data_IF_399591814126
#
_entry.id   IF_399591814126
#
_cell.length_a   1.000
_cell.length_b   1.000
_cell.length_c   1.000
_cell.angle_alpha   90.00
_cell.angle_beta   90.00
_cell.angle_gamma   90.00
#
_symmetry.space_group_name_H-M   'P 1'
#
loop_
_entity.id
_entity.type
_entity.pdbx_description
1 polymer ?
#
# COMPACT_ATOMS: atom_id res chain seq x y z
N UNK A 1 5.09 12.18 8.57
CA UNK A 1 4.24 12.19 9.38
C UNK A 1 4.43 10.62 10.29
N UNK A 2 3.52 11.24 11.78
CA UNK A 2 3.39 10.07 13.01
C UNK A 2 2.42 9.54 12.61
N UNK A 3 2.29 8.48 13.37
CA UNK A 3 1.25 7.61 13.38
C UNK A 3 0.24 8.08 14.01
N UNK A 4 -1.05 7.55 14.20
CA UNK A 4 -1.98 8.18 14.97
C UNK A 4 -3.09 7.77 15.60
N UNK A 5 -3.38 7.43 16.71
CA UNK A 5 -3.95 6.43 17.58
C UNK A 5 -5.78 7.70 18.16
N UNK A 6 -6.63 7.09 18.94
CA UNK A 6 -7.49 7.72 19.64
C UNK A 6 -7.08 7.97 20.46
N UNK A 7 -8.09 9.31 21.53
CA UNK A 7 -7.34 9.75 22.93
C UNK A 7 -7.78 8.49 24.11
N UNK A 8 -8.76 8.17 23.54
CA UNK A 8 -10.22 7.35 24.79
C UNK A 8 -11.38 6.96 23.94
N UNK A 9 -11.40 5.98 24.63
CA UNK A 9 -12.79 4.89 24.34
C UNK A 9 -13.64 5.41 23.93
N UNK A 10 -14.85 5.31 22.72
CA UNK A 10 -15.96 5.77 21.93
C UNK A 10 -16.98 4.74 21.99
N UNK A 11 -17.93 4.45 22.49
CA UNK A 11 -18.86 3.39 21.69
C UNK A 11 -20.19 3.95 20.99
N UNK A 12 -20.23 2.69 19.96
CA UNK A 12 -21.63 3.57 19.35
C UNK A 12 -22.72 2.38 19.09
N UNK A 13 -23.86 2.52 19.34
CA UNK A 13 -25.03 1.28 19.48
C UNK A 13 -25.70 1.95 17.76
N UNK A 14 -26.25 0.42 17.45
CA UNK A 14 -26.91 0.65 16.45
C UNK A 14 -27.28 -1.06 15.90
N UNK A 15 -27.67 -0.73 14.46
CA UNK A 15 -28.04 -2.26 13.95
C UNK A 15 -27.25 -3.02 12.42
N UNK A 16 -26.65 -3.69 12.53
CA UNK A 16 -26.39 -4.47 11.32
C UNK A 16 -27.38 -4.23 10.13
N UNK A 17 -26.57 -3.42 8.82
CA UNK A 17 -27.49 -3.27 7.34
C UNK A 17 -28.19 -4.47 7.52
N UNK A 18 -27.20 -5.37 7.06
CA UNK A 18 -27.90 -6.91 6.46
C UNK A 18 -28.43 -8.09 7.18
N UNK A 19 -27.52 -7.85 8.27
CA UNK A 19 -28.20 -8.92 9.35
C UNK A 19 -29.33 -8.50 10.27
N UNK A 20 -29.47 -7.23 10.56
CA UNK A 20 -30.63 -6.62 11.29
C UNK A 20 -30.50 -6.96 12.95
N UNK A 21 -29.27 -7.26 13.18
CA UNK A 21 -28.84 -7.53 14.48
C UNK A 21 -27.99 -6.29 14.81
N UNK A 22 -28.64 -6.25 16.55
CA UNK A 22 -28.25 -5.14 17.35
C UNK A 22 -26.51 -5.47 17.77
N UNK A 23 -25.90 -3.91 17.64
CA UNK A 23 -24.57 -4.33 17.67
C UNK A 23 -24.20 -2.90 18.36
N UNK A 24 -23.17 -3.09 19.45
CA UNK A 24 -22.82 -2.24 20.31
C UNK A 24 -21.27 -2.20 19.94
N UNK A 25 -20.35 -0.87 18.96
CA UNK A 25 -19.43 -1.28 18.75
C UNK A 25 -18.55 -0.32 19.66
N UNK A 26 -17.01 -0.57 20.21
CA UNK A 26 -16.18 0.75 20.77
C UNK A 26 -14.95 0.63 20.23
N UNK A 27 -15.05 1.40 19.68
CA UNK A 27 -13.19 1.91 19.72
C UNK A 27 -12.47 2.42 21.02
N UNK A 28 -11.11 1.57 20.77
CA UNK A 28 -10.36 1.49 21.94
C UNK A 28 -8.72 2.44 21.12
N UNK A 29 -8.34 3.10 22.28
CA UNK A 29 -6.71 3.30 21.61
C UNK A 29 -6.13 2.42 20.93
N UNK A 30 -5.18 1.89 20.52
CA UNK A 30 -4.39 1.03 20.45
C UNK A 30 -2.77 1.48 19.84
N UNK A 31 -1.64 0.96 20.63
CA UNK A 31 -0.33 1.18 20.78
C UNK A 31 0.40 1.26 18.98
N UNK A 32 1.76 1.87 19.03
CA UNK A 32 2.15 1.93 17.50
C UNK A 32 2.24 0.94 16.85
N UNK A 33 2.16 0.37 15.31
CA UNK A 33 2.24 -0.25 14.70
C UNK A 33 1.12 -1.63 14.84
N UNK A 34 0.37 -1.17 16.16
CA UNK A 34 -0.88 -1.96 16.15
C UNK A 34 -1.72 -2.72 14.82
N UNK A 35 -1.79 -1.41 13.85
CA UNK A 35 -2.65 -1.24 12.54
C UNK A 35 -4.41 -1.44 13.33
N UNK A 36 -5.58 -1.41 12.35
CA UNK A 36 -6.89 -1.18 12.92
C UNK A 36 -6.96 -2.95 12.90
N UNK A 37 -7.57 -3.40 14.02
CA UNK A 37 -8.01 -5.09 14.09
C UNK A 37 -9.55 -4.75 14.61
N UNK A 38 -10.27 -5.75 14.16
CA UNK A 38 -11.74 -5.90 14.75
C UNK A 38 -11.61 -7.17 16.02
N UNK A 39 -12.52 -6.79 17.07
CA UNK A 39 -12.64 -8.15 18.24
C UNK A 39 -13.95 -8.20 18.71
N UNK A 40 -14.06 -9.79 18.63
CA UNK A 40 -15.61 -10.00 18.45
C UNK A 40 -15.69 -10.48 19.59
N UNK A 41 -16.17 -9.80 20.74
CA UNK A 41 -16.77 -9.78 22.26
C UNK A 41 -17.60 -10.65 22.56
N UNK A 42 -18.57 -11.06 21.54
CA UNK A 42 -20.03 -12.45 21.82
C UNK A 42 -19.21 -13.55 21.36
N UNK A 43 -17.86 -13.80 20.65
CA UNK A 43 -17.67 -15.21 20.32
C UNK A 43 -17.05 -15.74 21.54
N UNK A 44 -16.68 -16.65 22.18
CA UNK A 44 -15.56 -17.82 23.21
C UNK A 44 -14.69 -17.12 22.42
N UNK A 45 -13.79 -17.22 23.45
CA UNK A 45 -11.70 -16.54 22.92
C UNK A 45 -11.96 -14.90 22.52
N UNK A 46 -13.12 -14.40 22.51
CA UNK A 46 -12.84 -12.74 21.91
C UNK A 46 -12.10 -12.88 20.92
N UNK A 47 -12.15 -13.30 19.64
CA UNK A 47 -10.87 -13.51 18.82
C UNK A 47 -10.75 -12.33 18.05
N UNK A 48 -9.59 -11.92 17.64
CA UNK A 48 -9.52 -10.64 16.60
C UNK A 48 -9.39 -11.18 15.06
N UNK A 49 -9.31 -10.10 14.68
CA UNK A 49 -9.56 -9.50 13.08
C UNK A 49 -8.94 -8.60 12.14
N UNK A 50 -7.50 -9.13 12.26
CA UNK A 50 -6.78 -7.91 11.21
C UNK A 50 -7.44 -7.13 9.98
N UNK A 51 -7.63 -5.94 10.26
CA UNK A 51 -8.27 -5.35 8.94
C UNK A 51 -7.45 -5.42 7.62
N UNK A 52 -7.24 -6.45 7.11
CA UNK A 52 -6.20 -7.06 6.36
C UNK A 52 -7.00 -7.40 4.81
N UNK A 53 -6.76 -7.06 3.09
CA UNK A 53 -7.53 -7.51 2.51
C UNK A 53 -6.89 -9.68 2.64
N UNK A 54 -6.36 -10.01 2.91
CA UNK A 54 -6.08 -11.20 3.19
C UNK A 54 -7.17 -12.45 3.44
N UNK A 55 -8.21 -11.38 4.54
CA UNK A 55 -8.86 -11.67 5.35
C UNK A 55 -10.16 -11.49 4.86
N UNK A 56 -10.08 -10.65 3.76
CA UNK A 56 -11.77 -10.73 2.81
C UNK A 56 -12.32 -11.93 2.34
N UNK A 57 -13.05 -12.28 2.53
CA UNK A 57 -14.13 -13.48 1.87
C UNK A 57 -15.56 -13.27 1.43
N UNK A 58 -15.87 -12.09 1.51
CA UNK A 58 -17.26 -11.84 0.49
C UNK A 58 -17.10 -10.70 0.54
N UNK A 59 -17.80 -10.32 -1.00
CA UNK A 59 -17.79 -8.63 -1.47
C UNK A 59 -18.97 -8.33 -1.89
N UNK A 60 -20.09 -8.99 -1.21
CA UNK A 60 -21.68 -8.90 -1.71
C UNK A 60 -22.18 -8.05 -0.97
N UNK A 61 -22.85 -6.77 -2.02
CA UNK A 61 -23.05 -5.77 -0.98
C UNK A 61 -22.82 -5.27 0.16
N UNK A 62 -21.26 -5.69 0.69
CA UNK A 62 -20.72 -4.74 1.54
C UNK A 62 -19.19 -5.86 2.10
N UNK A 63 -18.24 -5.47 2.40
CA UNK A 63 -16.81 -6.22 2.82
C UNK A 63 -16.76 -6.54 3.71
N UNK A 64 -16.62 -8.32 4.17
CA UNK A 64 -16.69 -8.96 5.18
C UNK A 64 -15.59 -10.13 5.47
N UNK A 65 -14.81 -9.24 6.42
CA UNK A 65 -13.34 -9.99 6.83
C UNK A 65 -13.53 -10.72 7.86
N UNK A 66 -13.20 -12.13 7.37
CA UNK A 66 -13.09 -13.69 8.78
C UNK A 66 -11.10 -13.59 9.07
N UNK A 67 -11.45 -14.67 10.01
CA UNK A 67 -10.11 -14.74 10.40
C UNK A 67 -10.78 -16.06 11.55
N UNK A 68 -10.34 -17.30 11.04
CA UNK A 68 -10.93 -18.50 11.83
C UNK A 68 -12.58 -18.63 11.93
N UNK A 69 -13.06 -18.79 13.10
CA UNK A 69 -14.41 -19.03 12.81
C UNK A 69 -15.10 -17.64 13.40
N UNK A 70 -14.15 -16.23 13.05
CA UNK A 70 -14.67 -15.09 13.51
C UNK A 70 -15.24 -14.32 12.42
N UNK A 71 -15.97 -13.48 12.32
CA UNK A 71 -16.26 -12.45 11.19
C UNK A 71 -16.90 -11.42 11.67
N UNK A 72 -16.65 -9.93 10.47
CA UNK A 72 -17.32 -8.74 10.55
C UNK A 72 -17.60 -8.69 9.45
N UNK A 73 -18.96 -8.21 9.49
CA UNK A 73 -19.70 -7.78 7.46
C UNK A 73 -19.28 -6.10 7.59
N UNK A 74 -19.37 -5.79 6.59
CA UNK A 74 -19.70 -4.15 6.39
C UNK A 74 -18.48 -3.44 7.08
N UNK A 75 -17.80 -3.54 6.97
CA UNK A 75 -16.80 -2.90 7.23
C UNK A 75 -16.21 -1.50 6.58
N UNK A 76 -16.24 -1.54 5.66
CA UNK A 76 -16.08 -0.49 4.59
C UNK A 76 -16.93 0.96 5.12
N UNK A 77 -17.04 1.63 5.50
CA UNK A 77 -17.61 2.72 5.80
C UNK A 77 -16.91 3.17 7.42
N UNK A 78 -16.78 2.26 8.66
CA UNK A 78 -16.06 2.47 9.70
C UNK A 78 -14.10 2.68 8.93
N UNK A 79 -13.67 1.82 8.08
CA UNK A 79 -12.66 1.82 7.61
C UNK A 79 -12.30 3.28 6.49
N UNK A 80 -13.33 3.46 5.94
CA UNK A 80 -13.27 5.02 5.46
C UNK A 80 -13.31 5.89 6.36
N UNK A 81 -14.14 5.61 7.16
CA UNK A 81 -13.84 7.10 8.31
C UNK A 81 -12.53 6.80 9.19
N UNK A 82 -12.03 6.06 9.24
CA UNK A 82 -10.62 6.03 10.10
C UNK A 82 -9.23 6.38 9.18
N UNK A 83 -9.37 5.90 7.44
CA UNK A 83 -8.76 6.28 7.00
C UNK A 83 -8.72 7.93 6.30
N UNK A 84 -9.86 8.52 6.62
CA UNK A 84 -10.46 9.57 6.10
C UNK A 84 -9.93 10.93 7.65
N UNK A 85 -9.62 10.16 8.50
CA UNK A 85 -8.85 11.04 9.70
C UNK A 85 -7.65 10.27 10.31
N UNK A 86 -7.32 9.77 9.21
CA UNK A 86 -6.01 9.43 9.20
C UNK A 86 -5.07 8.47 10.80
N UNK A 87 -6.09 7.87 11.13
CA UNK A 87 -5.71 6.91 12.26
C UNK A 87 -5.47 5.46 12.00
N UNK A 88 -3.95 5.52 12.14
CA UNK A 88 -3.59 3.86 11.75
C UNK A 88 -3.83 3.18 12.76
N UNK A 89 -3.66 3.04 14.41
CA UNK A 89 -4.09 2.32 15.06
C UNK A 89 -5.20 2.24 16.31
N UNK A 90 -6.09 1.16 15.76
CA UNK A 90 -7.14 0.99 16.78
C UNK A 90 -7.56 -0.61 17.14
N UNK A 91 -8.12 -0.61 17.96
CA UNK A 91 -9.13 -1.80 18.45
C UNK A 91 -10.44 -1.52 18.21
N UNK A 92 -11.32 -2.34 17.72
CA UNK A 92 -13.13 -1.82 17.23
C UNK A 92 -13.61 -3.38 17.83
N UNK A 93 -13.73 -3.45 19.25
CA UNK A 93 -14.97 -4.25 19.72
C UNK A 93 -15.71 -4.39 19.32
N UNK A 94 -16.59 -5.43 19.26
CA UNK A 94 -18.23 -5.57 19.02
C UNK A 94 -18.59 -6.81 19.29
N UNK A 95 -19.83 -6.23 19.55
CA UNK A 95 -20.50 -7.85 20.33
C UNK A 95 -21.74 -8.39 19.29
N UNK A 96 -21.53 -8.56 17.87
CA UNK A 96 -22.56 -8.89 16.98
C UNK A 96 -21.30 -9.00 15.69
N UNK A 97 -22.35 -9.48 14.67
CA UNK A 97 -21.66 -9.73 13.30
C UNK A 97 -21.38 -8.70 12.22
N UNK A 98 -22.11 -7.79 12.15
CA UNK A 98 -21.97 -6.67 11.49
C UNK A 98 -21.83 -5.12 12.14
N UNK A 99 -21.20 -4.71 11.55
CA UNK A 99 -20.74 -3.24 11.83
C UNK A 99 -22.54 -2.26 11.60
N UNK A 100 -22.64 -1.33 12.83
CA UNK A 100 -23.83 -0.70 12.99
C UNK A 100 -23.89 0.15 11.61
N UNK A 101 -25.08 0.31 10.40
CA UNK A 101 -25.08 0.79 9.55
C UNK A 101 -25.29 2.54 9.90
N UNK A 102 -25.78 2.92 11.09
CA UNK A 102 -26.04 3.88 11.49
C UNK A 102 -26.93 5.20 10.28
N UNK A 103 -26.70 5.86 10.22
CA UNK A 103 -27.27 6.49 8.54
C UNK A 103 -27.18 6.24 7.08
N UNK A 104 -26.42 4.91 7.58
CA UNK A 104 -25.83 5.06 5.90
C UNK A 104 -24.26 5.41 5.61
N UNK A 105 -24.11 6.80 5.93
CA UNK A 105 -22.71 7.19 5.89
C UNK A 105 -21.43 6.73 6.85
N UNK A 106 -20.41 7.14 6.36
CA UNK A 106 -19.35 7.36 7.20
C UNK A 106 -19.46 8.37 8.89
N UNK A 107 -20.19 9.71 8.23
CA UNK A 107 -20.58 10.96 9.50
C UNK A 107 -20.41 10.38 10.64
N UNK A 108 -21.45 9.54 11.32
CA UNK A 108 -21.61 9.13 12.47
C UNK A 108 -20.53 8.88 13.28
N UNK A 109 -19.66 8.05 12.35
CA UNK A 109 -18.07 7.19 12.88
C UNK A 109 -17.63 8.49 13.51
N UNK A 110 -17.01 9.47 12.21
CA UNK A 110 -16.60 10.33 12.25
C UNK A 110 -17.07 11.59 13.20
N UNK A 111 -18.07 11.79 13.36
CA UNK A 111 -17.93 12.73 14.50
C UNK A 111 -17.21 12.14 15.94
N UNK A 112 -18.02 10.58 16.30
CA UNK A 112 -17.48 9.74 17.43
C UNK A 112 -15.87 10.13 17.63
N UNK A 113 -15.12 9.61 16.45
CA UNK A 113 -13.81 9.67 16.06
C UNK A 113 -12.92 11.28 16.73
N UNK A 114 -14.09 12.33 16.24
CA UNK A 114 -12.97 13.35 16.56
C UNK A 114 -13.52 14.08 17.67
N UNK A 115 -15.07 13.06 18.45
CA UNK A 115 -15.22 13.53 20.13
C UNK A 115 -13.90 13.13 20.73
N UNK A 116 -13.80 11.74 20.76
CA UNK A 116 -12.94 11.33 21.46
C UNK A 116 -11.15 11.62 21.10
N UNK A 117 -11.10 12.42 20.40
CA UNK A 117 -9.69 13.09 20.19
C UNK A 117 -8.91 12.30 19.49
N UNK A 118 -7.67 12.70 18.28
CA UNK A 118 -7.00 11.94 17.87
C UNK A 118 -5.74 12.26 18.26
N UNK A 119 -4.78 11.32 18.42
CA UNK A 119 -3.21 11.74 19.23
C UNK A 119 -2.77 11.54 18.12
N UNK A 120 -0.82 11.99 17.85
CA UNK A 120 -0.09 11.32 17.17
C UNK A 120 0.78 10.39 18.38
N UNK A 121 1.32 9.53 17.80
CA UNK A 121 2.50 8.78 18.65
C UNK A 121 3.51 8.45 17.83
N UNK A 122 5.09 8.49 18.86
CA UNK A 122 6.03 8.70 18.47
C UNK A 122 6.81 7.60 17.45
N UNK A 123 5.69 7.48 16.46
CA UNK A 123 6.60 6.29 15.52
C UNK A 123 5.99 7.10 14.05
N UNK A 124 7.19 6.54 12.94
CA UNK A 124 6.84 7.50 11.64
C UNK A 124 5.32 6.43 11.28
N UNK A 125 5.09 7.06 10.22
CA UNK A 125 4.30 6.07 8.96
C UNK A 125 4.62 5.92 7.89
N UNK A 126 4.29 4.37 7.82
CA UNK A 126 5.76 3.80 6.97
C UNK A 126 4.06 3.57 5.37
N UNK A 127 4.21 4.71 4.66
CA UNK A 127 3.80 4.20 3.28
C UNK A 127 3.78 3.73 2.13
N UNK A 128 2.99 3.04 1.87
CA UNK A 128 2.74 2.99 0.66
C UNK A 128 3.14 3.71 -0.64
N UNK A 129 4.47 4.29 -1.78
CA UNK A 129 4.19 5.02 -2.55
C UNK A 129 4.22 4.73 -3.79
N UNK A 130 3.34 4.92 -5.14
CA UNK A 130 2.80 4.76 -5.75
C UNK A 130 4.45 5.51 -6.60
N UNK A 131 5.22 4.91 -7.03
CA UNK A 131 6.40 5.77 -7.83
C UNK A 131 6.34 5.27 -9.38
N UNK A 132 5.45 4.79 -9.78
CA UNK A 132 5.06 4.46 -11.22
C UNK A 132 3.35 4.36 -11.48
N UNK A 133 3.25 4.83 -12.73
CA UNK A 133 1.75 4.66 -13.17
C UNK A 133 0.97 2.85 -13.31
N UNK A 134 0.59 2.40 -12.63
CA UNK A 134 -0.16 1.24 -12.63
C UNK A 134 -1.43 1.25 -13.07
N UNK A 135 -2.25 0.41 -14.22
CA UNK A 135 -3.64 0.21 -14.28
C UNK A 135 -4.07 -1.39 -14.25
N UNK A 136 -5.20 -1.28 -13.56
CA UNK A 136 -5.73 -2.50 -13.31
C UNK A 136 -7.32 -2.35 -13.39
N UNK A 137 -7.39 -3.55 -14.53
CA UNK A 137 -9.01 -3.89 -15.07
C UNK A 137 -9.28 -5.20 -14.65
N UNK A 138 -10.92 -5.08 -13.68
CA UNK A 138 -11.09 -6.46 -13.52
C UNK A 138 -11.85 -6.71 -14.07
N UNK A 139 -11.58 -8.39 -14.71
CA UNK A 139 -12.08 -8.77 -16.43
C UNK A 139 -13.79 -9.52 -15.87
N UNK A 140 -14.53 -9.21 -14.65
CA UNK A 140 -15.48 -9.70 -14.35
C UNK A 140 -16.43 -8.75 -14.28
N UNK A 141 -16.47 -7.61 -13.62
CA UNK A 141 -17.00 -6.20 -13.90
C UNK A 141 -16.60 -5.39 -14.80
N UNK A 142 -15.80 -5.44 -15.63
CA UNK A 142 -15.02 -4.44 -16.46
C UNK A 142 -14.65 -3.19 -15.36
N UNK A 143 -14.21 -2.67 -14.43
CA UNK A 143 -14.35 -1.57 -13.51
C UNK A 143 -12.64 -1.45 -13.87
N UNK A 144 -12.30 -0.32 -13.92
CA UNK A 144 -10.74 0.07 -14.03
C UNK A 144 -10.47 1.26 -13.20
N UNK A 145 -9.28 0.56 -12.98
CA UNK A 145 -8.44 1.82 -11.87
C UNK A 145 -7.10 1.83 -12.31
N UNK A 146 -6.51 3.24 -12.14
CA UNK A 146 -5.82 3.86 -12.43
C UNK A 146 -5.01 4.27 -11.54
N UNK A 147 -3.84 3.63 -10.91
CA UNK A 147 -2.82 4.51 -9.73
C UNK A 147 -1.87 5.27 -10.30
N UNK A 148 -1.35 6.63 -9.77
CA UNK A 148 -0.74 7.59 -10.45
C UNK A 148 0.38 8.19 -9.39
N UNK A 149 1.48 8.04 -9.77
CA UNK A 149 2.73 9.25 -8.38
C UNK A 149 1.31 10.16 -8.25
N UNK A 150 2.00 10.89 -7.19
CA UNK A 150 1.58 11.94 -6.55
C UNK A 150 2.22 11.78 -4.73
N UNK A 151 2.44 13.61 -4.23
CA UNK A 151 3.06 13.68 -3.35
C UNK A 151 2.17 13.66 -2.26
N UNK A 152 0.45 13.28 -2.46
CA UNK A 152 -0.33 13.32 -1.61
C UNK A 152 -1.43 12.04 -1.93
N UNK A 153 -2.39 11.78 -0.80
CA UNK A 153 -3.53 10.79 -1.67
C UNK A 153 -4.12 11.45 -1.97
N UNK A 154 -4.94 11.45 -3.28
CA UNK A 154 -6.06 11.35 -3.82
C UNK A 154 -7.02 10.81 -4.90
N UNK A 155 -7.90 11.05 -4.98
CA UNK A 155 -9.17 9.79 -5.11
C UNK A 155 -10.48 10.40 -6.23
N UNK A 156 -10.34 10.11 -7.19
CA UNK A 156 -11.05 10.51 -8.11
C UNK A 156 -12.54 8.87 -8.33
N UNK A 157 -13.73 8.86 -8.31
CA UNK A 157 -14.20 7.67 -8.80
C UNK A 157 -15.12 8.68 -9.71
N UNK A 158 -15.44 7.37 -10.73
CA UNK A 158 -16.28 8.08 -11.81
C UNK A 158 -17.39 6.44 -11.84
N UNK A 159 -19.08 6.60 -11.48
CA UNK A 159 -20.07 5.94 -11.27
C UNK A 159 -20.78 6.02 -13.14
N UNK A 160 -21.18 4.48 -13.43
CA UNK A 160 -21.77 4.62 -14.22
C UNK A 160 -22.22 3.17 -14.27
N UNK A 161 -23.98 3.64 -13.51
CA UNK A 161 -24.75 2.46 -13.60
C UNK A 161 -25.92 2.07 -15.00
N UNK A 162 -25.57 2.98 -15.71
CA UNK A 162 -26.24 2.46 -17.37
C UNK A 162 -27.58 2.67 -16.86
N UNK A 163 -28.15 3.94 -15.97
CA UNK A 163 -29.58 3.97 -15.64
C UNK A 163 -30.13 5.29 -16.51
N UNK A 164 -31.12 5.40 -16.37
CA UNK A 164 -31.98 7.01 -17.28
C UNK A 164 -31.84 7.43 -16.23
N UNK A 165 -32.29 7.24 -15.15
CA UNK A 165 -32.36 8.23 -13.72
C UNK A 165 -31.25 8.50 -12.91
N UNK A 166 -30.41 7.68 -12.52
CA UNK A 166 -28.66 7.56 -12.56
C UNK A 166 -28.00 8.06 -13.72
N UNK A 167 -27.96 9.18 -13.91
CA UNK A 167 -26.73 9.05 -15.24
C UNK A 167 -25.05 8.78 -14.78
N UNK A 168 -24.16 9.05 -15.32
CA UNK A 168 -23.06 9.81 -15.41
C UNK A 168 -22.53 10.21 -14.13
N UNK A 169 -21.81 9.55 -13.24
CA UNK A 169 -21.32 10.87 -12.00
C UNK A 169 -19.87 10.81 -11.90
N UNK A 170 -19.64 11.55 -11.30
CA UNK A 170 -17.67 11.70 -10.89
C UNK A 170 -17.93 12.54 -9.59
N UNK A 171 -16.82 12.00 -8.61
CA UNK A 171 -16.88 12.23 -7.17
C UNK A 171 -15.13 12.58 -7.20
N UNK A 172 -14.37 13.48 -6.76
CA UNK A 172 -12.88 13.58 -6.38
C UNK A 172 -12.76 13.73 -4.90
N UNK A 173 -12.03 13.60 -4.25
CA UNK A 173 -11.33 14.25 -3.49
C UNK A 173 -9.53 14.43 -3.17
N UNK A 174 -9.67 15.28 -3.97
CA UNK A 174 -7.85 15.88 -3.88
C UNK A 174 -7.26 15.85 -2.49
N UNK A 175 -7.62 16.09 -1.13
CA UNK A 175 -6.80 16.36 -0.31
C UNK A 175 -8.01 15.51 1.17
N UNK A 176 -7.46 14.44 1.58
CA UNK A 176 -7.84 13.76 2.50
C UNK A 176 -8.28 14.72 3.43
N UNK A 177 -7.88 15.88 4.21
CA UNK A 177 -8.68 16.80 5.12
C UNK A 177 -10.06 17.15 4.98
N UNK A 178 -10.18 17.38 3.77
CA UNK A 178 -12.14 17.77 3.14
C UNK A 178 -12.64 16.31 3.50
N UNK A 179 -12.25 15.49 3.58
CA UNK A 179 -13.17 14.18 3.40
C UNK A 179 -13.83 14.02 4.72
N UNK A 180 -14.26 14.51 6.06
CA UNK A 180 -15.07 14.96 6.78
C UNK A 180 -16.00 15.64 6.02
N UNK A 181 -16.01 16.13 5.56
CA UNK A 181 -16.90 17.81 5.10
C UNK A 181 -17.47 17.18 3.70
N UNK A 182 -16.74 16.32 2.83
CA UNK A 182 -17.08 16.34 1.55
C UNK A 182 -17.44 14.53 1.30
N UNK A 183 -16.97 14.02 2.40
CA UNK A 183 -17.28 12.79 1.42
C UNK A 183 -17.86 11.91 2.99
N UNK A 184 -17.33 11.94 3.74
CA UNK A 184 -17.98 10.96 5.16
C UNK A 184 -19.91 11.04 5.42
N UNK A 185 -20.14 12.14 4.95
CA UNK A 185 -22.41 12.05 4.97
C UNK A 185 -22.85 11.51 3.65
N UNK A 186 -22.08 11.07 3.03
CA UNK A 186 -22.53 10.61 1.55
C UNK A 186 -23.25 9.12 2.12
N UNK A 187 -24.26 9.01 2.15
CA UNK A 187 -24.96 7.78 2.52
C UNK A 187 -25.28 6.55 0.98
N UNK A 188 -25.33 5.03 1.56
CA UNK A 188 -25.10 4.31 0.82
C UNK A 188 -26.24 4.48 0.13
N UNK A 189 -26.85 3.56 -1.13
CA UNK A 189 -27.83 3.54 -2.19
C UNK A 189 -27.95 2.17 -2.60
N UNK A 190 -29.50 2.42 -2.71
CA UNK A 190 -30.03 0.84 -3.68
C UNK A 190 -30.68 1.14 -4.51
N UNK A 191 -30.89 0.55 -5.75
CA UNK A 191 -31.63 0.50 -7.10
C UNK A 191 -32.99 -0.51 -6.62
N UNK A 192 -34.01 0.33 -6.86
CA UNK A 192 -35.09 -0.35 -6.56
C UNK A 192 -35.92 -1.48 -6.93
N UNK A 193 -35.67 -1.97 -8.24
CA UNK A 193 -35.42 -3.58 -8.87
C UNK A 193 -34.93 -3.85 -7.95
N UNK A 194 -33.71 -3.65 -7.39
CA UNK A 194 -33.00 -4.58 -6.05
C UNK A 194 -33.67 -5.02 -5.02
N UNK A 195 -33.95 -4.43 -4.53
CA UNK A 195 -34.97 -4.34 -2.99
C UNK A 195 -35.61 -5.54 -2.95
N UNK A 196 -36.48 -5.34 -3.84
CA UNK A 196 -37.51 -7.11 -3.56
C UNK A 196 -36.10 -8.43 -3.49
N UNK A 197 -34.84 -8.24 -4.56
CA UNK A 197 -34.28 -9.79 -4.43
C UNK A 197 -33.15 -9.86 -3.10
N UNK A 198 -33.11 -8.65 -2.81
CA UNK A 198 -32.42 -8.44 -1.65
C UNK A 198 -33.21 -9.14 -0.05
N UNK A 199 -34.54 -8.40 0.04
CA UNK A 199 -35.31 -8.80 0.66
C UNK A 199 -35.65 -10.91 0.72
N UNK A 200 -35.94 -10.79 -0.66
CA UNK A 200 -35.63 -12.37 -0.65
C UNK A 200 -34.49 -13.71 -0.35
N UNK A 201 -33.74 -12.63 -0.62
CA UNK A 201 -32.04 -13.67 0.00
C UNK A 201 -31.70 -13.08 1.24
N UNK A 202 -32.99 -12.76 2.11
CA UNK A 202 -32.59 -12.69 3.67
C UNK A 202 -31.70 -11.76 3.82
N UNK A 203 -31.22 -9.85 3.04
CA UNK A 203 -30.48 -9.49 3.43
C UNK A 203 -31.19 -8.59 3.84
N UNK A 204 -30.46 -7.12 3.83
CA UNK A 204 -30.84 -6.06 4.65
C UNK A 204 -32.31 -5.49 5.40
N UNK A 205 -31.79 -6.54 6.60
CA UNK A 205 -32.78 -6.47 7.66
C UNK A 205 -32.95 -5.62 8.62
N UNK A 206 -31.58 -4.88 8.46
CA UNK A 206 -31.80 -3.05 9.16
C UNK A 206 -31.66 -2.39 8.33
N UNK A 207 -31.71 -2.54 7.21
CA UNK A 207 -32.09 -1.48 5.81
C UNK A 207 -33.46 -0.79 6.52
N UNK A 208 -33.66 0.54 5.97
CA UNK A 208 -34.71 1.33 6.42
C UNK A 208 -34.88 2.82 5.32
N UNK A 209 -35.43 3.19 4.92
CA UNK A 209 -35.60 4.61 4.25
C UNK A 209 -34.71 6.18 4.95
N UNK A 210 -34.55 5.92 6.09
CA UNK A 210 -33.44 6.77 6.78
C UNK A 210 -31.98 6.73 6.65
N UNK A 211 -31.40 5.27 6.46
CA UNK A 211 -30.37 4.46 6.00
C UNK A 211 -30.27 4.85 5.13
N UNK A 212 -30.48 4.75 3.65
CA UNK A 212 -30.40 4.23 2.08
C UNK A 212 -30.92 5.32 1.49
N UNK A 213 -30.52 6.01 0.50
CA UNK A 213 -31.03 6.32 -0.63
C UNK A 213 -31.65 5.30 -1.39
N UNK A 214 -33.10 5.53 -1.78
CA UNK A 214 -33.53 4.40 -3.04
C UNK A 214 -33.85 5.05 -3.75
N UNK A 215 -32.67 4.19 -5.42
CA UNK A 215 -33.45 5.19 -6.60
C UNK A 215 -34.09 4.44 -7.69
N UNK A 216 -35.07 4.87 -8.07
CA UNK A 216 -35.68 4.59 -8.87
C UNK A 216 -35.48 4.33 -10.26
N UNK A 217 -35.31 3.07 -10.59
CA UNK A 217 -34.72 3.29 -11.97
C UNK A 217 -35.95 2.35 -13.17
N UNK A 218 -36.84 2.29 -12.64
CA UNK A 218 -38.17 1.75 -13.58
C UNK A 218 -39.09 3.00 -13.22
N UNK A 219 -40.14 2.89 -14.27
CA UNK A 219 -41.71 3.81 -14.55
C UNK A 219 -42.26 2.99 -13.35
N UNK A 220 -43.18 3.99 -12.18
CA UNK A 220 -44.36 3.53 -11.73
C UNK A 220 -45.25 4.28 -10.92
N UNK A 221 -46.48 3.09 -11.24
CA UNK A 221 -47.90 3.56 -10.96
C UNK A 221 -47.66 3.93 -9.50
N UNK A 222 -49.12 5.08 -9.36
CA UNK A 222 -49.49 5.45 -8.25
C UNK A 222 -49.55 4.21 -7.41
N UNK A 223 -50.46 3.08 -7.73
CA UNK A 223 -50.56 1.61 -6.76
C UNK A 223 -49.20 1.07 -6.59
N UNK A 224 -48.44 1.40 -7.44
CA UNK A 224 -47.11 0.90 -6.97
C UNK A 224 -46.38 1.66 -6.11
N UNK A 225 -46.24 2.94 -5.96
CA UNK A 225 -46.04 3.14 -5.12
C UNK A 225 -46.65 3.65 -3.20
N UNK A 226 -47.84 3.41 -3.69
CA UNK A 226 -48.83 2.92 -2.39
C UNK A 226 -48.46 1.93 -1.98
N UNK A 227 -48.17 0.57 -2.41
CA UNK A 227 -47.68 -0.68 -2.31
C UNK A 227 -46.67 -0.92 -1.88
N UNK A 228 -45.64 0.03 -2.53
CA UNK A 228 -44.01 0.28 -1.93
C UNK A 228 -43.82 1.02 -0.08
N UNK A 229 -44.83 2.10 -0.14
CA UNK A 229 -45.08 2.74 1.25
C UNK A 229 -45.16 1.78 2.10
N UNK A 230 -46.58 1.08 2.01
CA UNK A 230 -46.87 -0.20 3.03
C UNK A 230 -45.90 -0.99 2.76
N UNK A 231 -44.84 -1.18 1.77
CA UNK A 231 -44.30 -2.53 3.09
C UNK A 231 -42.44 -1.72 3.05
N UNK A 232 -42.55 -0.71 3.61
CA UNK A 232 -41.83 0.52 3.70
C UNK A 232 -41.95 1.10 5.11
N UNK A 233 -42.85 0.68 5.51
CA UNK A 233 -43.95 1.20 6.37
C UNK A 233 -43.86 3.33 6.90
N UNK A 234 -44.35 3.65 5.36
CA UNK A 234 -44.42 5.25 5.37
C UNK A 234 -45.42 5.81 4.58
N UNK A 235 -46.23 6.59 5.15
CA UNK A 235 -47.44 7.06 4.74
C UNK A 235 -48.05 6.95 3.45
N UNK A 236 -46.45 7.67 2.88
CA UNK A 236 -46.61 7.93 1.05
C UNK A 236 -45.33 8.15 0.87
N UNK A 237 -45.22 7.41 -0.30
CA UNK A 237 -43.83 7.95 -1.13
C UNK A 237 -44.00 8.66 -2.35
N UNK A 238 -43.20 9.65 -3.11
CA UNK A 238 -43.04 10.35 -4.21
C UNK A 238 -41.04 10.50 -4.80
N UNK A 239 -41.65 10.24 -6.33
CA UNK A 239 -40.35 10.05 -7.19
C UNK A 239 -39.93 11.47 -7.13
N UNK A 240 -39.01 12.04 -6.59
CA UNK A 240 -38.23 13.45 -7.33
C UNK A 240 -37.89 13.49 -8.74
N UNK A 241 -37.12 14.26 -8.83
CA UNK A 241 -37.20 14.66 -10.58
C UNK A 241 -35.74 14.16 -10.76
N UNK A 242 -35.19 13.78 -9.72
CA UNK A 242 -33.53 12.85 -9.86
C UNK A 242 -33.65 11.44 -9.92
N UNK A 243 -35.24 11.02 -9.92
CA UNK A 243 -35.45 9.74 -9.57
C UNK A 243 -35.09 8.93 -8.33
N UNK A 244 -34.98 9.82 -7.27
CA UNK A 244 -34.98 9.00 -5.72
C UNK A 244 -36.03 9.20 -5.24
N UNK A 245 -36.51 8.31 -4.29
CA UNK A 245 -37.45 8.40 -3.75
C UNK A 245 -37.22 9.74 -2.41
N UNK A 246 -38.74 10.84 -2.48
CA UNK A 246 -38.71 11.90 -1.21
C UNK A 246 -38.29 11.64 0.00
N UNK A 247 -37.77 10.19 0.42
CA UNK A 247 -37.61 9.51 1.83
C UNK A 247 -36.48 10.60 2.03
N UNK A 248 -35.18 10.73 1.34
CA UNK A 248 -34.51 12.12 2.27
C UNK A 248 -34.34 12.72 1.06
N UNK A 249 -33.42 14.22 1.56
CA UNK A 249 -32.76 15.02 0.79
C UNK A 249 -31.44 14.54 1.03
N UNK A 250 -31.33 14.88 -0.32
CA UNK A 250 -29.88 14.35 -0.73
C UNK A 250 -28.84 15.81 -0.13
N UNK A 251 -27.74 15.10 0.14
CA UNK A 251 -26.58 15.84 0.73
C UNK A 251 -25.60 17.00 -0.31
N UNK A 252 -25.70 16.12 -1.59
CA UNK A 252 -24.86 16.41 -2.39
C UNK A 252 -25.83 15.62 -4.11
N UNK A 253 -25.82 16.91 -5.01
CA UNK A 253 -26.15 16.11 -6.22
C UNK A 253 -25.49 15.27 -6.71
N UNK A 254 -24.07 15.09 -6.64
CA UNK A 254 -23.48 13.54 -6.49
C UNK A 254 -23.09 12.53 -5.74
N UNK A 255 -24.28 12.56 -4.65
CA UNK A 255 -24.17 12.01 -3.13
C UNK A 255 -23.75 10.29 -3.85
N UNK A 256 -24.53 9.61 -4.45
CA UNK A 256 -24.40 8.58 -4.89
C UNK A 256 -22.77 8.16 -5.48
N UNK A 257 -22.02 8.93 -6.22
CA UNK A 257 -20.35 9.10 -6.36
C UNK A 257 -19.87 9.14 -5.33
N UNK A 258 -20.26 10.48 -4.63
CA UNK A 258 -19.04 10.04 -3.37
C UNK A 258 -19.37 9.15 -2.54
N UNK A 259 -20.76 8.46 -1.93
CA UNK A 259 -20.16 7.31 -1.61
C UNK A 259 -19.86 6.82 -1.91
N UNK A 260 -19.93 5.96 -3.49
CA UNK A 260 -18.95 5.04 -4.27
C UNK A 260 -17.46 5.34 -3.82
N UNK A 261 -16.79 6.64 -3.97
CA UNK A 261 -15.54 7.34 -3.34
C UNK A 261 -15.03 6.63 -2.48
N UNK A 262 -16.04 7.11 -0.65
CA UNK A 262 -16.06 6.67 0.72
C UNK A 262 -15.74 4.47 0.15
N UNK A 263 -16.62 4.15 -0.13
CA UNK A 263 -16.26 2.83 -0.27
C UNK A 263 -15.26 2.62 -0.77
N UNK A 264 -14.66 3.12 -1.88
CA UNK A 264 -13.44 2.51 -2.23
C UNK A 264 -12.24 3.26 -1.86
N UNK A 265 -11.80 4.08 -0.95
CA UNK A 265 -11.36 4.29 0.48
C UNK A 265 -11.26 3.51 1.45
N UNK A 266 -12.35 3.33 1.99
CA UNK A 266 -12.97 1.96 2.95
C UNK A 266 -12.17 0.82 3.14
N UNK A 267 -12.04 0.39 1.59
CA UNK A 267 -11.99 -0.98 0.99
C UNK A 267 -10.49 -0.98 0.46
N UNK A 268 -10.10 0.37 0.19
CA UNK A 268 -8.13 0.14 0.15
C UNK A 268 -7.87 0.75 1.42
N UNK A 269 -8.05 0.63 2.47
CA UNK A 269 -7.86 0.61 3.56
C UNK A 269 -7.70 -0.50 4.40
N UNK A 270 -7.81 -1.83 3.77
CA UNK A 270 -7.54 -3.21 3.85
C UNK A 270 -6.05 -3.45 3.02
N UNK A 271 -5.47 -2.52 2.55
CA UNK A 271 -4.25 -2.73 2.24
C UNK A 271 -3.22 -2.65 3.21
N UNK A 272 -3.41 -2.07 4.55
CA UNK A 272 -2.69 -2.05 5.49
C UNK A 272 -1.51 -1.12 6.02
N UNK A 273 -1.63 -0.25 4.67
CA UNK A 273 -0.38 0.95 4.64
C UNK A 273 -1.23 2.18 4.26
N UNK A 274 -0.96 3.57 4.81
CA UNK A 274 -1.54 4.77 4.02
C UNK A 274 -0.88 4.49 2.44
N UNK A 275 -1.43 5.37 1.75
CA UNK A 275 -0.88 5.74 0.24
C UNK A 275 -0.62 6.77 -0.51
N UNK A 276 0.39 6.80 -0.97
CA UNK A 276 0.92 8.03 -1.85
C UNK A 276 1.34 8.28 -3.31
N UNK A 277 -0.05 8.61 -3.95
CA UNK A 277 -0.51 8.46 -4.67
C UNK A 277 -1.80 8.97 -5.46
N UNK A 278 -2.42 8.83 -6.34
CA UNK A 278 -3.57 9.35 -7.29
C UNK A 278 -4.27 7.94 -7.48
N UNK A 279 -5.64 7.45 -7.20
CA UNK A 279 -5.78 6.89 -7.67
C UNK A 279 -7.16 7.24 -8.13
N UNK A 280 -7.32 6.51 -9.45
CA UNK A 280 -8.76 7.17 -10.28
C UNK A 280 -9.42 5.75 -10.68
N UNK A 281 -10.61 5.66 -10.76
CA UNK A 281 -11.68 5.07 -10.72
C UNK A 281 -12.83 4.78 -11.78
N UNK A 282 -13.49 3.54 -12.40
CA UNK A 282 -14.38 3.77 -13.25
C UNK A 282 -15.08 2.38 -12.77
N UNK A 283 -16.82 2.38 -12.61
CA UNK A 283 -17.75 1.64 -12.41
C UNK A 283 -17.16 0.59 -11.48
N UNK A 284 -16.26 1.20 -10.01
CA UNK A 284 -15.62 0.55 -9.01
C UNK A 284 -17.14 -0.25 -8.12
N UNK A 285 -16.68 -0.86 -7.38
CA UNK A 285 -17.24 -1.90 -6.14
C UNK A 285 -16.41 -2.90 -5.60
N UNK A 286 -17.36 -3.13 -4.55
CA UNK A 286 -16.14 -3.75 -3.48
C UNK A 286 -15.53 -5.04 -3.59
N UNK A 287 -16.00 -6.11 -4.59
CA UNK A 287 -15.50 -6.83 -5.35
C UNK A 287 -14.07 -6.58 -5.93
N UNK A 288 -14.45 -5.51 -6.94
CA UNK A 288 -13.15 -4.99 -7.88
C UNK A 288 -12.52 -4.22 -7.07
N UNK A 289 -12.76 -3.41 -5.85
CA UNK A 289 -11.56 -2.57 -5.24
C UNK A 289 -10.84 -3.70 -3.86
N UNK A 290 -11.36 -4.79 -3.86
CA UNK A 290 -10.71 -5.90 -3.13
C UNK A 290 -9.70 -6.09 -3.97
N UNK A 291 -9.99 -6.62 -5.26
CA UNK A 291 -8.82 -7.03 -6.18
C UNK A 291 -7.98 -6.12 -6.47
N UNK A 292 -8.27 -4.88 -6.54
CA UNK A 292 -7.52 -3.71 -6.78
C UNK A 292 -6.31 -3.56 -5.42
N UNK A 293 -7.08 -3.95 -4.78
CA UNK A 293 -5.96 -3.41 -3.07
C UNK A 293 -5.06 -5.14 -3.32
N UNK A 294 -5.37 -5.83 -3.60
CA UNK A 294 -4.83 -7.11 -3.91
C UNK A 294 -3.26 -7.28 -4.65
N UNK A 295 -3.56 -6.43 -6.09
CA UNK A 295 -2.93 -6.15 -6.86
C UNK A 295 -2.23 -4.71 -6.14
N UNK A 296 -2.25 -4.42 -5.68
CA UNK A 296 -1.63 -3.16 -4.95
C UNK A 296 -0.56 -3.37 -3.85
N UNK A 297 -0.80 -4.68 -3.37
CA UNK A 297 -0.22 -5.15 -2.03
C UNK A 297 0.65 -5.75 -2.73
N UNK A 298 0.63 -7.09 -4.02
CA UNK A 298 1.89 -7.76 -4.29
C UNK A 298 2.80 -6.66 -4.97
N UNK A 299 2.32 -5.49 -5.46
CA UNK A 299 2.96 -4.22 -5.83
C UNK A 299 4.02 -3.65 -4.88
N UNK A 300 3.10 -3.65 -3.59
CA UNK A 300 3.95 -3.24 -2.42
C UNK A 300 4.84 -4.19 -2.14
N UNK A 301 4.89 -5.29 -2.00
CA UNK A 301 5.82 -6.43 -1.42
C UNK A 301 6.63 -6.24 -2.68
N UNK A 302 6.55 -6.14 -3.64
CA UNK A 302 7.62 -6.18 -4.62
C UNK A 302 8.45 -5.15 -4.73
N UNK A 303 8.02 -4.13 -4.51
CA UNK A 303 8.53 -2.98 -3.98
C UNK A 303 9.87 -2.63 -2.99
N UNK A 304 8.92 -3.41 -1.74
CA UNK A 304 9.74 -3.98 -0.31
C UNK A 304 10.47 -5.06 -0.89
N UNK A 305 10.57 -5.93 -1.84
CA UNK A 305 12.20 -6.67 -2.31
C UNK A 305 13.06 -6.08 -2.72
N UNK A 306 12.74 -4.77 -3.75
CA UNK A 306 13.74 -3.80 -4.16
C UNK A 306 13.91 -2.79 -3.00
N UNK A 307 13.61 -2.43 -2.26
CA UNK A 307 13.91 -1.49 -1.09
C UNK A 307 15.19 -1.75 -0.77
N UNK A 308 15.71 -0.88 -0.71
CA UNK A 308 17.68 -1.08 -0.72
C UNK A 308 18.28 -1.44 -1.80
N UNK A 309 17.78 -1.95 -2.70
CA UNK A 309 18.62 -2.09 -4.07
C UNK A 309 19.06 -0.70 -4.78
N UNK A 310 20.29 -0.49 -5.12
CA UNK A 310 20.50 0.89 -5.32
C UNK A 310 20.27 0.71 -7.26
N UNK A 311 19.33 1.98 -7.34
CA UNK A 311 18.98 2.05 -8.80
C UNK A 311 20.22 2.69 -10.02
N UNK A 312 20.54 1.88 -10.98
CA UNK A 312 21.26 2.48 -11.92
C UNK A 312 20.69 3.08 -12.84
N UNK A 313 20.89 4.60 -13.11
CA UNK A 313 20.30 5.01 -14.26
C UNK A 313 21.57 5.87 -15.37
N UNK A 314 21.50 4.91 -16.59
CA UNK A 314 22.68 5.28 -17.36
C UNK A 314 23.02 6.57 -17.98
N UNK A 315 21.22 7.26 -17.73
CA UNK A 315 21.83 8.85 -18.14
C UNK A 315 22.49 10.15 -16.84
N UNK A 316 22.44 9.54 -16.25
CA UNK A 316 22.90 10.47 -15.00
C UNK A 316 24.85 10.19 -14.78
N UNK A 317 25.52 10.94 -14.68
CA UNK A 317 26.75 11.57 -14.71
C UNK A 317 26.86 10.68 -13.20
N UNK A 318 28.29 9.66 -13.28
CA UNK A 318 28.56 9.16 -12.25
C UNK A 318 29.32 10.19 -11.03
N UNK A 319 29.20 9.85 -9.65
CA UNK A 319 30.15 10.28 -9.26
C UNK A 319 32.07 10.25 -8.95
N UNK A 320 32.38 9.30 -9.40
CA UNK A 320 33.31 8.93 -10.12
C UNK A 320 33.73 7.76 -11.48
N UNK A 321 34.00 8.31 -12.20
CA UNK A 321 34.19 7.39 -13.58
C UNK A 321 35.66 6.21 -12.93
N UNK A 322 36.03 5.73 -14.07
CA UNK A 322 36.80 5.01 -14.05
C UNK A 322 38.24 5.05 -13.88
N UNK A 323 38.97 6.48 -14.31
CA UNK A 323 39.67 7.15 -14.25
C UNK A 323 40.24 7.88 -13.25
N UNK A 324 39.03 8.36 -12.51
CA UNK A 324 38.83 8.71 -11.18
C UNK A 324 39.41 7.91 -9.97
N UNK A 325 38.46 6.30 -10.14
CA UNK A 325 38.74 5.26 -9.35
C UNK A 325 40.40 4.90 -9.47
N UNK A 326 40.55 4.64 -10.71
CA UNK A 326 42.07 4.25 -11.10
C UNK A 326 42.89 5.22 -10.15
N UNK A 327 42.50 6.58 -9.83
CA UNK A 327 43.71 7.43 -8.56
C UNK A 327 43.43 7.04 -7.56
N UNK A 328 42.64 6.64 -7.17
CA UNK A 328 42.24 6.10 -5.51
C UNK A 328 42.76 4.71 -5.33
N UNK A 329 42.58 3.54 -6.10
CA UNK A 329 42.46 2.43 -5.73
C UNK A 329 43.87 2.11 -6.38
N UNK A 330 44.63 1.07 -5.65
CA UNK A 330 46.08 0.81 -6.64
C UNK A 330 45.97 0.00 -7.55
N UNK A 331 44.77 -0.90 -7.81
CA UNK A 331 44.38 -1.60 -8.72
C UNK A 331 45.04 -1.09 -10.84
N UNK A 332 44.96 -1.89 -11.34
CA UNK A 332 44.97 -1.94 -12.90
C UNK A 332 44.75 -2.16 -13.78
N UNK A 333 43.97 -2.37 -14.60
CA UNK A 333 43.82 -3.68 -16.07
C UNK A 333 45.18 -4.54 -15.80
N UNK A 334 44.29 -5.87 -15.84
CA UNK A 334 43.38 -5.94 -16.02
C UNK A 334 42.52 -6.51 -14.61
N UNK A 335 43.22 -5.76 -13.55
CA UNK A 335 42.27 -6.25 -12.06
C UNK A 335 41.74 -4.90 -11.58
N UNK A 336 41.65 -3.55 -12.23
CA UNK A 336 40.64 -2.61 -11.77
C UNK A 336 39.36 -2.81 -12.55
N UNK A 337 38.27 -3.74 -11.72
CA UNK A 337 37.21 -4.28 -11.80
C UNK A 337 35.88 -3.23 -11.95
N UNK A 338 35.72 -2.29 -11.08
CA UNK A 338 34.91 -1.18 -11.09
C UNK A 338 34.83 0.22 -11.72
N UNK A 339 34.10 0.04 -12.83
CA UNK A 339 33.90 1.24 -13.98
C UNK A 339 33.43 2.43 -13.17
N UNK A 340 32.41 2.32 -12.37
CA UNK A 340 31.84 3.61 -12.09
C UNK A 340 31.17 3.82 -10.27
N UNK A 341 31.82 4.70 -9.71
CA UNK A 341 30.66 5.13 -8.59
C UNK A 341 29.76 5.77 -8.82
N UNK A 342 28.11 5.57 -8.50
CA UNK A 342 27.04 6.21 -8.75
C UNK A 342 26.36 6.82 -7.33
N UNK A 343 26.79 6.31 -5.91
CA UNK A 343 26.62 6.99 -4.91
C UNK A 343 27.38 6.52 -3.55
N UNK A 344 27.70 7.90 -2.80
CA UNK A 344 28.82 7.39 -1.50
C UNK A 344 27.97 8.21 -0.44
N UNK A 345 27.64 7.79 0.62
CA UNK A 345 27.62 8.79 1.53
C UNK A 345 28.22 8.39 2.76
N UNK A 346 27.96 8.18 4.41
CA UNK A 346 28.47 7.98 5.72
C UNK A 346 28.38 6.88 5.76
N UNK A 347 27.50 6.01 5.21
CA UNK A 347 26.96 4.61 5.64
C UNK A 347 27.39 3.19 4.73
N UNK A 348 26.98 3.77 2.90
CA UNK A 348 27.60 2.98 2.23
C UNK A 348 28.43 3.62 0.80
N UNK A 349 28.55 2.89 0.13
CA UNK A 349 28.83 3.17 -1.73
C UNK A 349 28.20 2.19 -2.47
N UNK A 350 27.70 2.86 -3.37
CA UNK A 350 27.46 1.79 -5.18
C UNK A 350 27.95 1.69 -6.01
N UNK A 351 29.22 1.17 -6.82
CA UNK A 351 29.63 0.82 -7.70
C UNK A 351 28.82 -0.05 -8.96
N UNK A 352 29.55 0.33 -9.76
CA UNK A 352 28.95 -0.70 -10.92
C UNK A 352 30.31 -1.37 -11.99
N UNK A 353 30.00 -2.52 -12.36
CA UNK A 353 30.74 -3.16 -12.50
C UNK A 353 29.93 -3.55 -14.31
N UNK A 354 30.45 -3.33 -15.39
CA UNK A 354 30.24 -3.63 -16.61
C UNK A 354 30.68 -5.27 -17.32
N UNK A 355 30.26 -6.26 -17.71
CA UNK A 355 30.64 -7.81 -17.56
C UNK A 355 30.72 -7.67 -19.15
N UNK A 356 32.24 -7.87 -19.80
CA UNK A 356 32.21 -8.31 -21.26
C UNK A 356 33.28 -9.27 -21.32
N UNK A 357 32.69 -9.64 -22.60
CA UNK A 357 33.48 -11.10 -23.34
C UNK A 357 34.38 -10.42 -23.66
N UNK A 358 34.94 -9.88 -24.24
CA UNK A 358 36.09 -9.49 -24.26
C UNK A 358 37.08 -9.48 -22.98
N UNK A 359 37.03 -9.78 -21.57
CA UNK A 359 37.68 -10.07 -20.25
C UNK A 359 38.36 -11.48 -20.65
N UNK A 360 39.62 -11.25 -20.37
CA UNK A 360 40.82 -12.29 -20.38
C UNK A 360 40.11 -13.79 -19.87
N UNK A 361 39.64 -13.42 -18.67
CA UNK A 361 39.23 -14.83 -17.55
C UNK A 361 38.35 -15.29 -18.27
N UNK A 362 37.09 -15.38 -19.67
CA UNK A 362 36.35 -15.53 -20.36
C UNK A 362 37.26 -16.95 -20.89
N UNK A 363 38.27 -16.50 -21.52
CA UNK A 363 39.00 -17.73 -22.22
C UNK A 363 39.48 -18.90 -21.79
N UNK A 364 39.79 -18.88 -20.33
CA UNK A 364 39.94 -19.62 -19.34
C UNK A 364 39.22 -20.44 -18.48
N UNK A 365 38.20 -19.88 -17.94
CA UNK A 365 37.45 -20.23 -16.98
C UNK A 365 36.35 -21.05 -17.25
N UNK A 366 35.96 -21.16 -18.06
CA UNK A 366 35.10 -22.22 -19.03
C UNK A 366 34.55 -21.84 -20.25
N UNK A 367 35.40 -22.22 -21.00
CA UNK A 367 35.60 -22.54 -22.60
C UNK A 367 33.91 -22.99 -23.36
N UNK A 368 33.39 -22.12 -23.74
CA UNK A 368 32.05 -22.53 -24.25
C UNK A 368 31.27 -22.00 -23.44
N UNK A 369 31.37 -21.79 -21.87
CA UNK A 369 29.81 -21.34 -21.26
C UNK A 369 30.76 -20.40 -20.53
N UNK A 370 30.72 -19.15 -20.68
CA UNK A 370 31.21 -17.51 -19.81
C UNK A 370 30.53 -17.41 -18.92
N UNK A 371 30.97 -17.69 -17.87
CA UNK A 371 30.73 -17.39 -16.64
C UNK A 371 31.59 -16.48 -16.08
N UNK A 372 30.67 -15.20 -15.09
CA UNK A 372 31.80 -14.27 -14.68
C UNK A 372 32.51 -15.16 -13.04
N UNK A 373 33.77 -15.45 -12.68
CA UNK A 373 34.16 -15.89 -11.81
C UNK A 373 33.82 -15.28 -10.43
N UNK A 374 33.28 -16.39 -9.42
CA UNK A 374 32.59 -15.30 -8.02
C UNK A 374 33.36 -14.69 -6.92
N UNK A 375 34.81 -15.50 -7.42
CA UNK A 375 35.66 -14.89 -6.84
C UNK A 375 36.21 -13.71 -7.50
N UNK A 376 35.94 -12.93 -8.15
CA UNK A 376 35.74 -12.04 -9.29
C UNK A 376 34.58 -11.16 -8.69
N UNK A 377 33.59 -11.36 -8.42
CA UNK A 377 32.30 -10.39 -7.80
C UNK A 377 32.76 -9.89 -6.68
N UNK A 378 33.31 -10.97 -5.51
CA UNK A 378 33.62 -10.68 -4.55
C UNK A 378 34.99 -9.41 -4.22
N UNK A 379 35.77 -9.64 -5.45
CA UNK A 379 36.42 -8.39 -5.71
C UNK A 379 36.12 -7.33 -6.19
N UNK A 380 35.12 -7.73 -7.30
CA UNK A 380 34.39 -5.80 -7.58
C UNK A 380 33.67 -5.63 -6.14
N UNK A 381 32.96 -6.25 -5.15
CA UNK A 381 32.91 -5.88 -4.28
C UNK A 381 33.94 -5.20 -3.33
N UNK A 382 35.07 -5.76 -2.82
CA UNK A 382 36.07 -5.88 -2.04
C UNK A 382 36.69 -3.98 -2.79
N UNK A 383 36.42 -3.97 -3.97
CA UNK A 383 37.02 -2.91 -4.67
C UNK A 383 36.09 -1.55 -4.54
N UNK A 384 35.06 -2.06 -4.76
CA UNK A 384 33.84 -0.60 -4.36
C UNK A 384 33.91 -0.20 -3.04
N UNK A 385 33.99 -1.17 -2.25
CA UNK A 385 34.07 -0.97 -0.57
C UNK A 385 35.53 -0.27 -0.26
N UNK A 386 36.22 -0.49 -1.04
CA UNK A 386 38.24 0.38 -0.84
C UNK A 386 37.68 1.60 -1.12
N UNK A 387 36.91 1.97 -2.50
CA UNK A 387 36.43 3.31 -2.56
C UNK A 387 36.04 3.98 -1.52
N UNK A 388 35.25 3.26 -1.13
CA UNK A 388 34.45 3.83 0.16
C UNK A 388 35.63 3.88 1.27
N UNK A 389 36.52 3.40 1.48
CA UNK A 389 37.44 3.07 2.74
C UNK A 389 38.20 4.47 2.90
N UNK A 390 39.23 4.53 1.33
CA UNK A 390 40.02 5.33 1.09
C UNK A 390 39.54 6.94 0.45
N UNK A 391 38.29 7.13 0.04
CA UNK A 391 37.75 8.61 0.07
C UNK A 391 37.44 9.08 1.11
N UNK A 392 37.76 8.32 2.65
CA UNK A 392 38.03 8.90 4.01
C UNK A 392 39.61 9.25 4.43
N UNK A 393 40.32 8.91 3.81
CA UNK A 393 41.55 9.64 3.91
C UNK A 393 42.32 10.48 3.32
N UNK A 394 42.87 11.03 4.06
CA UNK A 394 43.66 12.08 2.93
C UNK A 394 45.09 11.67 2.70
N UNK A 395 44.86 12.31 1.08
CA UNK A 395 45.53 11.73 0.28
C UNK A 395 45.09 9.82 -0.08
N UNK A 396 43.92 9.92 -0.39
CA UNK A 396 43.82 8.02 -1.25
C UNK A 396 44.89 7.47 -1.48
N UNK A 397 45.99 7.46 -2.06
CA UNK A 397 46.58 7.21 -3.23
C UNK A 397 48.03 6.40 -2.71
N UNK A 398 47.97 6.96 -1.07
CA UNK A 398 49.07 6.86 -0.36
C UNK A 398 48.49 5.52 0.59
N UNK A 399 47.98 5.26 0.27
CA UNK A 399 47.05 3.84 1.30
C UNK A 399 46.67 2.87 0.36
N UNK A 400 46.26 1.86 1.02
CA UNK A 400 46.20 0.33 0.77
C UNK A 400 45.04 -0.45 1.12
N UNK A 401 44.33 -1.44 0.73
CA UNK A 401 43.18 -2.31 1.92
C UNK A 401 43.49 -3.19 1.37
N UNK A 402 43.83 -4.20 2.55
CA UNK A 402 44.62 -5.74 2.65
C UNK A 402 42.92 -6.01 3.00
N UNK A 403 42.79 -7.47 2.18
CA UNK A 403 41.57 -8.56 2.61
C UNK A 403 41.51 -9.24 3.60
N UNK A 404 41.60 -9.02 4.74
CA UNK A 404 41.17 -9.88 5.84
C UNK A 404 40.42 -11.24 6.06
N UNK A 405 39.23 -10.91 5.48
CA UNK A 405 38.50 -12.00 5.93
C UNK A 405 37.36 -11.92 5.33
N UNK A 406 36.33 -13.00 4.31
CA UNK A 406 35.15 -13.12 4.04
C UNK A 406 34.51 -14.25 4.67
N UNK A 407 33.30 -13.67 5.36
CA UNK A 407 32.46 -14.07 5.93
C UNK A 407 30.84 -14.48 5.26
N UNK A 408 29.97 -15.66 5.08
CA UNK A 408 28.96 -15.57 4.57
C UNK A 408 28.66 -15.33 2.91
N UNK A 409 29.69 -15.65 2.10
CA UNK A 409 29.94 -15.74 0.93
C UNK A 409 28.75 -16.58 0.13
N UNK A 410 28.03 -15.92 -0.46
CA UNK A 410 26.65 -16.79 -1.33
C UNK A 410 26.59 -16.52 -2.89
N UNK A 411 26.88 -17.33 -3.60
CA UNK A 411 26.79 -17.07 -5.36
C UNK A 411 25.08 -17.54 -5.56
N UNK A 412 24.15 -16.41 -6.09
CA UNK A 412 22.54 -17.05 -6.32
C UNK A 412 22.37 -17.10 -7.58
N UNK A 413 23.27 -16.43 -8.42
CA UNK A 413 22.69 -16.61 -9.63
C UNK A 413 24.20 -16.29 -10.59
N UNK A 414 24.07 -17.33 -12.14
CA UNK A 414 25.04 -16.83 -12.73
C UNK A 414 25.09 -15.55 -13.02
N UNK A 415 26.69 -14.87 -13.73
CA UNK A 415 26.87 -13.36 -14.23
C UNK A 415 27.52 -14.33 -15.34
N UNK A 416 26.96 -13.23 -16.70
CA UNK A 416 27.54 -13.74 -17.92
C UNK A 416 28.15 -12.33 -18.58
N UNK A 417 28.68 -12.24 -19.75
CA UNK A 417 28.91 -11.51 -20.60
C UNK A 417 27.24 -10.46 -21.13
N UNK A 418 27.70 -9.47 -20.85
CA UNK A 418 26.28 -8.40 -21.14
C UNK A 418 25.57 -7.88 -20.27
N UNK A 419 26.24 -8.62 -19.18
CA UNK A 419 25.10 -8.55 -17.36
C UNK A 419 26.05 -6.67 -17.04
N UNK A 420 25.41 -5.86 -16.65
CA UNK A 420 25.40 -4.68 -15.39
C UNK A 420 25.42 -5.33 -14.43
N UNK A 421 26.33 -5.42 -13.35
CA UNK A 421 26.49 -5.98 -11.73
C UNK A 421 25.97 -4.21 -11.60
N UNK A 422 25.52 -3.90 -10.46
CA UNK A 422 25.34 -3.15 -9.47
C UNK A 422 25.69 -3.62 -7.75
N UNK A 423 26.93 -3.11 -7.69
CA UNK A 423 27.47 -3.34 -6.22
C UNK A 423 27.07 -2.40 -5.24
N UNK A 424 26.40 -2.75 -4.37
CA UNK A 424 26.69 -2.19 -2.49
C UNK A 424 27.10 -2.67 -2.27
N UNK A 425 27.98 -1.78 -0.96
CA UNK A 425 28.86 -1.75 0.34
C UNK A 425 28.12 -1.74 1.29
N UNK A 426 27.61 -1.44 2.00
CA UNK A 426 27.53 -0.89 3.55
C UNK A 426 27.69 -1.07 5.00
N UNK A 427 28.93 -0.06 5.62
CA UNK A 427 29.41 -0.26 7.13
C UNK A 427 28.48 -1.88 7.47
N UNK A 428 28.98 -2.31 8.27
CA UNK A 428 28.30 -3.43 9.01
C UNK A 428 28.49 -2.61 10.75
N UNK A 429 29.46 -2.17 10.20
CA UNK A 429 30.27 -0.98 11.94
C UNK A 429 30.99 0.27 11.41
N UNK A 430 31.30 0.99 12.48
CA UNK A 430 31.82 2.24 12.57
C UNK A 430 33.55 1.24 12.54
N UNK A 431 34.18 2.12 11.62
CA UNK A 431 35.83 1.98 11.19
C UNK A 431 36.54 1.97 12.41
N UNK A 432 37.64 1.48 12.71
CA UNK A 432 38.47 1.58 14.06
C UNK A 432 39.52 0.79 14.02
N UNK A 433 40.52 1.47 14.18
CA UNK A 433 41.66 0.88 13.71
C UNK A 433 42.26 0.29 12.69
N UNK A 434 41.72 1.32 11.61
CA UNK A 434 42.27 0.80 9.92
C UNK A 434 40.93 -0.16 9.71
N UNK A 435 40.09 -0.93 10.29
CA UNK A 435 39.50 -2.30 10.53
C UNK A 435 37.70 -1.67 9.45
N UNK A 436 37.95 -2.05 8.68
CA UNK A 436 36.64 -1.85 7.64
C UNK A 436 35.81 -3.07 7.34
N UNK A 437 34.63 -3.10 8.27
CA UNK A 437 33.42 -4.39 7.76
C UNK A 437 32.70 -3.62 7.30
N UNK A 438 32.47 -4.83 6.10
CA UNK A 438 30.92 -4.34 5.03
C UNK A 438 30.13 -5.59 4.79
N UNK A 439 28.93 -5.34 4.77
CA UNK A 439 28.39 -5.97 4.22
C UNK A 439 28.57 -5.71 2.43
N UNK A 440 28.18 -6.73 1.57
CA UNK A 440 28.75 -6.24 0.38
C UNK A 440 27.39 -7.20 -0.44
N UNK A 441 26.32 -6.78 -1.40
CA UNK A 441 25.20 -7.01 -1.96
C UNK A 441 25.42 -6.49 -3.43
N UNK A 442 25.55 -7.51 -4.47
CA UNK A 442 25.27 -7.35 -6.01
C UNK A 442 24.31 -8.01 -6.49
N UNK A 443 24.01 -6.98 -7.93
CA UNK A 443 23.22 -7.17 -8.31
C UNK A 443 23.14 -7.23 -9.98
N UNK A 444 22.13 -7.91 -10.55
CA UNK A 444 21.81 -7.73 -12.26
C UNK A 444 20.54 -7.66 -12.54
N UNK A 445 20.16 -6.26 -12.48
CA UNK A 445 18.76 -5.47 -12.72
C UNK A 445 18.37 -5.60 -11.47
N UNK A 446 17.39 -6.16 -10.91
CA UNK A 446 16.44 -6.44 -9.38
C UNK A 446 16.91 -7.65 -8.72
N UNK A 447 18.02 -8.49 -9.40
CA UNK A 447 18.47 -10.00 -8.75
C UNK A 447 19.24 -10.20 -8.25
N UNK A 448 19.50 -10.64 -6.80
CA UNK A 448 20.37 -10.76 -6.27
C UNK A 448 21.67 -11.90 -6.58
N UNK A 449 22.84 -11.69 -6.74
CA UNK A 449 23.90 -12.39 -7.77
C UNK A 449 24.62 -13.06 -6.78
N UNK A 450 24.99 -12.50 -5.87
CA UNK A 450 26.45 -12.34 -4.38
C UNK A 450 25.66 -11.49 -3.70
N UNK A 451 26.28 -12.10 -2.19
CA UNK A 451 25.89 -11.60 -1.27
C UNK A 451 27.07 -11.98 -0.13
N UNK A 452 27.92 -10.65 0.41
CA UNK A 452 29.24 -11.53 1.20
C UNK A 452 29.11 -10.51 2.25
N UNK A 453 29.86 -10.79 3.87
CA UNK A 453 30.77 -9.91 4.49
C UNK A 453 31.99 -9.94 4.56
N UNK A 454 32.49 -8.69 4.13
CA UNK A 454 34.07 -8.44 3.62
C UNK A 454 34.65 -7.65 4.84
N UNK A 455 35.54 -8.16 5.18
CA UNK A 455 36.47 -7.55 6.02
C UNK A 455 38.17 -6.69 5.40
N UNK A 456 38.52 -5.72 5.46
CA UNK A 456 39.96 -5.49 4.99
C UNK A 456 40.57 -4.22 5.80
N UNK A 457 41.58 -3.98 5.44
CA UNK A 457 42.30 -3.43 6.73
C UNK A 457 43.26 -1.83 5.67
N UNK A 458 42.38 -1.10 6.32
CA UNK A 458 43.64 0.24 5.70
C UNK A 458 44.97 0.33 6.17
N UNK A 459 45.83 0.45 5.44
CA UNK A 459 47.21 0.38 5.61
C UNK A 459 47.99 1.63 4.33
N UNK A 460 48.98 2.25 5.20
CA UNK A 460 49.93 3.66 4.43
C UNK A 460 50.51 2.55 4.13
N UNK A 461 51.07 2.89 2.63
CA UNK A 461 52.45 2.46 2.29
C UNK A 461 53.30 3.01 2.60
N UNK A 462 54.60 2.05 3.01
CA UNK A 462 55.91 2.46 3.51
C UNK A 462 56.49 3.35 2.38
N UNK A 463 57.08 4.49 2.51
CA UNK A 463 57.89 5.49 1.55
C UNK A 463 59.00 4.76 1.17
#
# INVERSE_FOLDING_TARGET
>A
MNQKTIQKDIQIAGVGLHTGAKVVMTFRPAIENHGIKFRRMDLPDQPYIPADVSKVIATNRGTTLQDGVAQVWTVEHTLSALTGLGIDNVLIELDGPEIPILDGSAIQFVEALQECGIIEQPFEKDYFVISETMSFQDPDTGAEYLAMPSDQFELTTMIDFNSKNLGQQFASLDNIKDYAQQIAPCRTFVFLHELEKLMEQNLIKGGNLDNAIVIVDRLMSQDDLDQLAKKLNKPSVKVEREGVLNTLTLHFSNEPARHKLLDVLGDLTLLGKPILGKIVTKKSGHKSNVEFAKFLKKKMLDQRKLKGIPLYDPDKAPLYNSTQIQQMLPHRYPFLLVDKIIEINNKFVVGIKNVTMNESIFQGHFPGNPVFPGMLLLEALAQTGGVFALAQQDEPHLWDTYFLKVDIAKFRQKVVPGDTLILKMELASPIRRGLVQMIGTAYVGSKLVCEADLTAQIVKRDA
#
